data_IF_980641546554
#
_entry.id   IF_980641546554
#
_cell.length_a   1.000
_cell.length_b   1.000
_cell.length_c   1.000
_cell.angle_alpha   90.00
_cell.angle_beta   90.00
_cell.angle_gamma   90.00
#
_symmetry.space_group_name_H-M   'P 1'
#
loop_
_entity.id
_entity.type
_entity.pdbx_description
1 polymer ?
#
# COMPACT_ATOMS: atom_id res chain seq x y z
N UNK A 1 -8.82 -3.34 -1.34
CA UNK A 1 -8.67 -4.01 -0.19
C UNK A 1 -7.89 -2.64 1.06
N UNK A 2 -8.58 -3.02 2.08
CA UNK A 2 -8.20 -1.71 3.09
C UNK A 2 -7.10 -3.12 4.28
N UNK A 3 -5.95 -2.10 4.62
CA UNK A 3 -5.20 -2.34 4.98
C UNK A 3 -5.27 -1.83 6.76
N UNK A 4 -6.16 -2.86 7.28
CA UNK A 4 -6.12 -2.61 8.99
C UNK A 4 -5.19 -1.96 9.93
N UNK A 5 -4.46 -3.37 9.74
CA UNK A 5 -2.88 -3.04 11.04
C UNK A 5 -1.68 -3.28 10.48
N UNK A 6 -1.73 -2.10 9.37
CA UNK A 6 -0.30 -1.78 9.02
C UNK A 6 0.58 -1.44 10.18
N UNK A 7 1.91 -1.99 10.12
CA UNK A 7 2.80 -1.48 11.29
C UNK A 7 3.16 0.15 10.89
N UNK A 8 3.06 0.82 12.02
CA UNK A 8 3.96 2.37 12.08
C UNK A 8 5.31 1.99 11.64
N UNK A 9 6.00 3.09 11.27
CA UNK A 9 7.12 3.26 10.94
C UNK A 9 7.75 2.18 10.36
N UNK A 10 7.68 1.17 9.41
CA UNK A 10 8.16 0.06 8.76
C UNK A 10 7.25 -0.01 7.38
N UNK A 11 8.53 -0.18 6.86
CA UNK A 11 8.12 -0.46 5.14
C UNK A 11 7.55 -1.93 5.04
N UNK A 12 6.29 -2.66 4.26
CA UNK A 12 5.77 -3.48 4.41
C UNK A 12 5.72 -3.80 2.70
N UNK A 13 6.41 -5.12 2.30
CA UNK A 13 6.29 -5.39 0.84
C UNK A 13 5.06 -6.21 0.82
N UNK A 14 3.91 -6.10 -0.31
CA UNK A 14 2.79 -6.78 -0.44
C UNK A 14 3.09 -7.22 -2.02
N UNK A 15 2.36 -8.53 -1.71
CA UNK A 15 2.12 -9.30 -3.08
C UNK A 15 0.63 -10.11 -3.58
N UNK A 16 -0.05 -9.01 -4.43
CA UNK A 16 -1.63 -9.65 -4.30
C UNK A 16 -1.37 -10.26 -4.95
N UNK A 17 -2.18 -11.62 -5.22
CA UNK A 17 -2.65 -12.13 -6.46
C UNK A 17 -4.06 -12.07 -6.88
N UNK A 18 -4.12 -12.72 -7.92
CA UNK A 18 -5.39 -12.79 -8.83
C UNK A 18 -5.93 -14.24 -8.67
N UNK A 19 -7.02 -14.86 -8.02
CA UNK A 19 -7.29 -15.87 -8.01
C UNK A 19 -8.77 -16.13 -9.08
N UNK A 20 -8.16 -16.84 -10.09
CA UNK A 20 -9.23 -17.17 -11.49
C UNK A 20 -8.55 -18.12 -12.25
N UNK A 21 -9.57 -19.02 -12.74
CA UNK A 21 -9.40 -20.31 -13.83
C UNK A 21 -9.06 -19.27 -15.14
N UNK A 22 -7.51 -19.99 -15.65
CA UNK A 22 -6.54 -19.37 -16.99
C UNK A 22 -6.10 -18.28 -16.53
N UNK A 23 -5.68 -17.44 -14.96
CA UNK A 23 -4.67 -16.80 -14.74
C UNK A 23 -3.49 -17.67 -14.03
N UNK A 24 -2.52 -17.15 -14.82
CA UNK A 24 -1.01 -17.97 -14.10
C UNK A 24 -0.28 -16.34 -13.49
N UNK A 25 0.24 -17.16 -12.72
CA UNK A 25 1.15 -16.15 -11.87
C UNK A 25 2.56 -16.14 -12.52
N UNK A 26 3.05 -15.19 -12.81
CA UNK A 26 4.84 -15.03 -12.99
C UNK A 26 5.38 -13.59 -12.50
N UNK A 27 6.21 -13.56 -11.74
CA UNK A 27 6.56 -12.89 -10.59
C UNK A 27 7.53 -12.03 -11.81
N UNK A 28 8.31 -12.32 -12.61
CA UNK A 28 8.98 -12.33 -13.61
C UNK A 28 8.02 -11.24 -14.95
N UNK A 29 7.03 -11.25 -15.17
CA UNK A 29 5.95 -10.40 -16.24
C UNK A 29 5.00 -9.81 -15.21
N UNK A 30 4.94 -9.68 -13.81
CA UNK A 30 3.81 -9.27 -12.94
C UNK A 30 2.60 -9.68 -13.89
N UNK A 31 2.51 -10.93 -14.25
CA UNK A 31 0.70 -11.48 -14.48
C UNK A 31 0.58 -12.13 -13.63
N UNK A 32 -0.82 -11.85 -13.48
CA UNK A 32 -2.04 -12.58 -12.62
C UNK A 32 -1.93 -11.62 -10.87
N UNK A 33 -0.43 -10.90 -10.80
CA UNK A 33 -0.01 -10.62 -9.67
C UNK A 33 0.31 -9.29 -9.57
N UNK A 34 0.74 -8.48 -8.92
CA UNK A 34 0.80 -6.90 -8.24
C UNK A 34 1.99 -6.92 -7.42
N UNK A 35 2.86 -6.24 -6.91
CA UNK A 35 3.86 -5.67 -5.79
C UNK A 35 3.95 -4.73 -5.75
N UNK A 36 3.45 -4.42 -4.42
CA UNK A 36 3.88 -2.67 -4.16
C UNK A 36 4.50 -2.78 -2.79
N UNK A 37 5.03 -1.45 -2.08
CA UNK A 37 5.28 -1.22 -1.12
C UNK A 37 4.81 -0.67 -0.29
N UNK A 38 4.45 -0.82 0.89
CA UNK A 38 3.66 0.47 1.75
C UNK A 38 4.33 0.79 2.96
N UNK A 39 4.53 2.33 3.57
CA UNK A 39 5.40 2.58 4.42
C UNK A 39 3.98 3.97 5.01
N UNK A 40 3.59 2.98 6.26
CA UNK A 40 2.83 4.51 7.67
C UNK A 40 3.44 4.79 7.93
N UNK A 41 3.11 6.40 8.20
CA UNK A 41 4.06 7.08 9.23
C UNK A 41 3.24 7.36 9.91
N UNK A 42 3.40 8.33 11.21
CA UNK A 42 2.13 9.42 11.67
C UNK A 42 2.36 10.56 10.81
N UNK A 43 1.61 11.28 10.34
CA UNK A 43 1.40 12.88 10.12
C UNK A 43 1.34 13.53 10.69
N UNK A 44 2.30 14.35 12.08
CA UNK A 44 1.14 15.56 12.93
C UNK A 44 0.84 16.37 11.87
N UNK A 45 -0.90 16.15 11.95
CA UNK A 45 -1.69 18.09 11.28
C UNK A 45 -1.82 18.49 12.64
N UNK A 46 -0.53 19.33 12.19
CA UNK A 46 -0.66 20.52 12.62
C UNK A 46 -1.62 21.81 11.62
N UNK A 47 -3.02 22.04 12.30
CA UNK A 47 -3.53 22.65 11.61
C UNK A 47 -2.69 24.26 11.29
N UNK A 48 -2.34 24.35 10.67
CA UNK A 48 -2.04 26.03 10.14
C UNK A 48 -3.66 26.72 9.98
N UNK A 49 -4.11 26.97 11.30
CA UNK A 49 -5.28 27.58 11.43
C UNK A 49 -4.60 29.40 11.37
N UNK A 50 -3.94 29.75 10.35
CA UNK A 50 -3.39 30.83 10.80
C UNK A 50 -2.85 31.96 9.50
N UNK A 51 -4.08 31.42 8.42
CA UNK A 51 -4.44 32.76 6.98
C UNK A 51 -5.26 33.74 7.48
N UNK A 52 -5.31 34.36 8.37
CA UNK A 52 -6.26 35.62 8.67
C UNK A 52 -4.82 36.81 8.39
N UNK A 53 -5.16 37.57 7.24
CA UNK A 53 -4.92 38.85 6.65
C UNK A 53 -4.90 39.58 5.36
#
# INVERSE_FOLDING_TARGET
>A
VQFNKLPLNRLVSITCRAWAPGIEHNARRMRGMVNFQLYRTYTDMKSNDNDVH
#
